data_IF_200194425730
#
_entry.id   IF_200194425730
#
_cell.length_a   1.000
_cell.length_b   1.000
_cell.length_c   1.000
_cell.angle_alpha   90.00
_cell.angle_beta   90.00
_cell.angle_gamma   90.00
#
_symmetry.space_group_name_H-M   'P 1'
#
loop_
_entity.id
_entity.type
_entity.pdbx_description
1 polymer ?
#
# COMPACT_ATOMS: atom_id res chain seq x y z
N UNK A 1 -7.06 -9.62 -2.80
CA UNK A 1 -7.29 -10.91 -3.82
C UNK A 1 -8.08 -11.84 -3.06
N UNK A 2 -6.84 -12.51 -2.45
CA UNK A 2 -6.84 -13.45 -1.13
C UNK A 2 -7.73 -12.86 -0.09
N UNK A 3 -7.83 -11.96 -0.25
CA UNK A 3 -8.33 -10.94 1.45
C UNK A 3 -10.48 -11.35 0.76
N UNK A 4 -10.85 -11.14 -0.70
CA UNK A 4 -12.18 -11.18 -0.94
C UNK A 4 -12.27 -13.16 -0.85
N UNK A 5 -11.35 -14.38 -1.03
CA UNK A 5 -11.42 -15.45 -1.09
C UNK A 5 -11.78 -15.86 0.82
N UNK A 6 -11.03 -15.38 1.38
CA UNK A 6 -11.19 -15.83 2.71
C UNK A 6 -12.34 -15.33 3.34
N UNK A 7 -13.29 -13.64 2.83
CA UNK A 7 -14.09 -13.33 3.97
C UNK A 7 -15.57 -14.10 2.48
N UNK A 8 -14.99 -15.01 2.15
CA UNK A 8 -16.10 -15.61 1.33
C UNK A 8 -17.20 -14.94 0.47
N UNK A 9 -16.54 -13.82 0.18
CA UNK A 9 -17.45 -12.71 -0.69
C UNK A 9 -17.26 -13.37 -1.97
N UNK A 10 -16.65 -13.85 -2.89
CA UNK A 10 -16.66 -14.56 -4.28
C UNK A 10 -16.65 -16.25 -4.06
N UNK A 11 -17.24 -17.00 -4.84
CA UNK A 11 -17.31 -18.46 -5.20
C UNK A 11 -15.82 -18.11 -5.95
N UNK A 12 -15.45 -19.93 -5.25
CA UNK A 12 -14.59 -20.57 -5.97
C UNK A 12 -13.92 -20.17 -7.20
N UNK A 13 -15.02 -20.26 -8.12
CA UNK A 13 -14.83 -20.63 -9.58
C UNK A 13 -14.28 -19.05 -9.90
N UNK A 14 -14.42 -18.05 -9.67
CA UNK A 14 -14.28 -16.32 -10.25
C UNK A 14 -12.29 -16.13 -9.35
N UNK A 15 -12.19 -17.45 -8.78
CA UNK A 15 -10.42 -16.65 -8.45
C UNK A 15 -9.67 -17.12 -9.47
N UNK A 16 -9.74 -17.65 -10.34
CA UNK A 16 -8.63 -17.77 -11.40
C UNK A 16 -9.26 -16.30 -12.14
N UNK A 17 -10.20 -16.02 -12.54
CA UNK A 17 -10.35 -14.38 -12.97
C UNK A 17 -10.01 -13.13 -12.56
N UNK A 18 -9.91 -13.52 -11.00
CA UNK A 18 -9.61 -12.25 -10.33
C UNK A 18 -8.38 -12.20 -10.53
N UNK A 19 -7.52 -13.11 -10.05
CA UNK A 19 -5.87 -13.24 -10.36
C UNK A 19 -5.78 -13.18 -11.57
N UNK A 20 -6.12 -13.24 -12.61
CA UNK A 20 -6.03 -12.79 -14.28
C UNK A 20 -6.13 -11.13 -14.35
N UNK A 21 -7.35 -10.59 -13.99
CA UNK A 21 -7.48 -9.29 -13.58
C UNK A 21 -6.22 -8.28 -12.48
N UNK A 22 -6.17 -9.12 -11.34
CA UNK A 22 -4.96 -8.24 -10.91
C UNK A 22 -4.35 -7.96 -11.28
N UNK A 23 -3.68 -9.29 -11.84
CA UNK A 23 -2.20 -9.20 -12.92
C UNK A 23 -2.49 -8.15 -14.42
N UNK A 24 -3.08 -8.14 -14.54
CA UNK A 24 -3.09 -7.17 -15.59
C UNK A 24 -3.56 -5.77 -15.27
N UNK A 25 -4.30 -5.77 -14.14
CA UNK A 25 -4.53 -4.51 -13.58
C UNK A 25 -2.95 -4.05 -12.87
N UNK A 26 -2.14 -4.84 -12.23
CA UNK A 26 -0.51 -4.29 -12.11
C UNK A 26 -0.30 -4.40 -13.03
N UNK A 27 0.35 -5.11 -14.24
CA UNK A 27 1.57 -4.78 -15.53
C UNK A 27 0.51 -3.32 -16.23
N UNK A 28 -0.81 -3.05 -16.02
CA UNK A 28 -1.58 -1.57 -16.92
C UNK A 28 -0.69 -0.76 -15.77
N UNK A 29 -0.59 -1.04 -14.34
CA UNK A 29 0.00 0.42 -13.86
C UNK A 29 1.24 0.56 -13.66
N UNK A 30 2.16 -0.67 -14.10
CA UNK A 30 3.80 -0.35 -14.15
C UNK A 30 3.82 0.12 -15.45
N UNK A 31 2.83 -0.22 -16.46
CA UNK A 31 3.10 0.32 -17.60
C UNK A 31 2.74 1.77 -18.13
N UNK A 32 1.60 1.99 -17.70
CA UNK A 32 1.18 3.50 -17.78
C UNK A 32 2.13 4.67 -16.85
N UNK A 33 2.58 3.77 -15.61
CA UNK A 33 3.65 4.94 -15.03
C UNK A 33 5.10 4.66 -15.36
N UNK A 34 5.47 3.93 -16.38
CA UNK A 34 6.46 3.88 -16.91
C UNK A 34 6.63 4.31 -18.48
N UNK A 35 5.55 4.76 -18.63
CA UNK A 35 5.02 5.39 -19.88
C UNK A 35 4.77 6.91 -19.58
N UNK A 36 4.73 7.42 -18.48
CA UNK A 36 4.15 8.78 -18.05
C UNK A 36 5.29 9.32 -17.75
N UNK A 37 6.38 8.62 -17.03
CA UNK A 37 7.75 9.16 -16.65
C UNK A 37 8.11 9.40 -17.60
N UNK A 38 8.49 8.19 -18.95
CA UNK A 38 9.44 8.61 -19.72
C UNK A 38 8.91 9.68 -20.85
N UNK A 39 7.49 10.27 -21.06
CA UNK A 39 7.18 11.11 -21.57
C UNK A 39 7.76 12.65 -20.82
N UNK A 40 7.81 12.60 -19.47
CA UNK A 40 7.89 13.47 -18.83
C UNK A 40 9.35 13.79 -18.77
N UNK A 41 10.16 12.76 -18.52
CA UNK A 41 11.62 12.99 -18.80
C UNK A 41 12.16 13.56 -20.08
N UNK A 42 11.33 13.46 -21.11
CA UNK A 42 11.89 13.78 -22.48
C UNK A 42 11.30 15.30 -22.59
N UNK A 43 10.61 16.00 -21.35
CA UNK A 43 10.63 17.59 -21.28
C UNK A 43 11.26 18.46 -20.10
N UNK A 44 12.28 17.20 -19.41
CA UNK A 44 13.12 17.70 -18.89
C UNK A 44 14.34 18.41 -19.71
N UNK A 45 14.76 19.64 -19.67
CA UNK A 45 15.71 20.81 -20.44
C UNK A 45 17.35 20.11 -19.38
N UNK A 46 16.94 20.21 -18.53
CA UNK A 46 18.35 19.97 -17.18
C UNK A 46 17.89 19.52 -15.96
N UNK A 47 18.83 18.88 -15.27
CA UNK A 47 18.72 17.66 -13.92
C UNK A 47 19.45 18.26 -12.83
N UNK A 48 18.46 18.96 -12.14
CA UNK A 48 18.90 19.00 -11.01
C UNK A 48 19.11 18.85 -9.77
N UNK A 49 19.74 19.01 -8.84
CA UNK A 49 20.12 18.85 -7.18
C UNK A 49 18.63 18.49 -6.90
N UNK A 50 18.01 19.48 -6.70
CA UNK A 50 16.95 19.22 -5.85
C UNK A 50 16.11 17.50 -6.41
N UNK A 51 15.82 17.37 -8.06
CA UNK A 51 15.40 16.30 -8.72
C UNK A 51 16.11 15.10 -8.19
N UNK A 52 17.38 15.08 -8.04
CA UNK A 52 17.93 13.74 -7.18
C UNK A 52 17.67 13.39 -5.96
N UNK A 53 17.41 14.57 -5.32
CA UNK A 53 16.51 14.39 -3.80
C UNK A 53 15.42 13.33 -3.79
N UNK A 54 14.88 14.40 -4.54
CA UNK A 54 12.81 13.23 -4.84
C UNK A 54 12.86 12.45 -5.39
N UNK A 55 14.26 11.90 -6.45
CA UNK A 55 14.51 10.75 -7.30
C UNK A 55 15.16 9.52 -5.51
N UNK A 56 15.81 10.43 -4.84
CA UNK A 56 15.90 8.82 -3.72
C UNK A 56 14.93 9.26 -3.15
N UNK A 57 14.03 10.43 -2.72
CA UNK A 57 12.65 9.89 -1.93
C UNK A 57 11.86 9.16 -2.35
N UNK A 58 11.89 8.98 -3.63
CA UNK A 58 10.43 7.95 -4.62
C UNK A 58 11.11 6.76 -4.08
N UNK A 59 12.76 6.82 -4.30
CA UNK A 59 13.57 4.89 -4.03
C UNK A 59 12.99 4.55 -2.38
N UNK A 60 13.48 5.53 -1.67
CA UNK A 60 13.12 5.46 -0.20
C UNK A 60 11.77 4.87 0.36
N UNK A 61 10.58 5.70 -0.81
CA UNK A 61 9.33 4.89 -0.36
C UNK A 61 8.83 3.97 -1.69
N UNK A 62 9.61 3.88 -2.01
CA UNK A 62 9.08 2.65 -2.90
C UNK A 62 9.74 0.94 -2.42
N UNK A 63 11.38 1.33 -1.47
CA UNK A 63 11.78 0.21 -0.69
C UNK A 63 10.55 -0.03 0.87
N UNK A 64 9.91 1.11 1.55
CA UNK A 64 9.03 1.02 2.52
C UNK A 64 7.87 0.30 1.78
N UNK A 65 7.46 0.66 0.86
CA UNK A 65 6.27 -0.28 0.28
C UNK A 65 6.85 -1.69 -0.50
N UNK A 66 7.51 -2.11 -0.48
CA UNK A 66 7.74 -3.41 -0.95
C UNK A 66 8.34 -4.29 0.21
N UNK A 67 9.15 -3.27 1.52
CA UNK A 67 8.81 -3.81 2.57
C UNK A 67 7.62 -4.32 3.30
N UNK A 68 6.66 -2.85 3.67
CA UNK A 68 5.23 -3.56 4.20
C UNK A 68 4.68 -4.29 3.29
N UNK A 69 4.74 -4.80 2.65
CA UNK A 69 4.20 -5.82 1.31
C UNK A 69 4.44 -6.99 1.35
N UNK A 70 5.81 -7.04 1.45
CA UNK A 70 6.35 -8.27 1.47
C UNK A 70 6.88 -8.97 2.63
N UNK A 71 7.41 -8.41 3.68
CA UNK A 71 7.92 -8.34 4.69
C UNK A 71 7.64 -7.96 6.18
N UNK A 72 6.91 -6.91 6.38
CA UNK A 72 6.38 -6.52 7.16
C UNK A 72 5.38 -7.25 8.16
N UNK A 73 4.37 -8.50 7.28
CA UNK A 73 3.57 -9.47 7.65
C UNK A 73 4.35 -10.82 7.68
N UNK A 74 4.19 -11.45 9.03
CA UNK A 74 4.42 -12.98 9.16
C UNK A 74 2.88 -13.84 8.94
N UNK A 75 3.13 -14.30 7.26
CA UNK A 75 1.85 -14.71 6.90
C UNK A 75 1.52 -15.94 7.42
N UNK A 76 2.50 -16.82 8.29
CA UNK A 76 2.49 -17.91 9.00
C UNK A 76 1.21 -17.90 10.39
N UNK A 77 1.71 -16.61 11.01
CA UNK A 77 0.75 -16.11 11.91
C UNK A 77 -0.24 -15.29 12.04
N UNK A 78 -0.42 -14.89 10.97
CA UNK A 78 -1.47 -14.23 10.76
C UNK A 78 -2.97 -14.92 9.83
N UNK A 79 -2.32 -15.61 8.72
CA UNK A 79 -3.32 -16.79 8.40
C UNK A 79 -3.66 -17.95 8.55
N UNK A 80 -2.14 -18.81 8.98
CA UNK A 80 -2.69 -19.87 9.15
C UNK A 80 -2.99 -20.57 10.91
N UNK A 81 -3.65 -19.82 11.82
CA UNK A 81 -3.73 -19.89 13.19
C UNK A 81 -5.24 -21.12 12.99
N UNK A 82 -5.25 -22.25 13.70
CA UNK A 82 -6.07 -23.15 14.35
C UNK A 82 -7.08 -22.34 14.96
N UNK A 83 -6.80 -21.07 15.24
CA UNK A 83 -8.27 -20.53 16.02
C UNK A 83 -8.39 -18.96 15.50
N UNK A 84 -8.38 -19.26 14.04
CA UNK A 84 -8.94 -18.37 12.67
C UNK A 84 -7.85 -17.00 13.12
N UNK A 85 -7.63 -16.39 11.96
CA UNK A 85 -6.98 -14.86 11.58
C UNK A 85 -7.10 -14.11 12.80
N UNK A 86 -5.78 -13.71 13.24
CA UNK A 86 -5.26 -12.49 13.90
C UNK A 86 -4.73 -11.58 13.30
N UNK A 87 -5.46 -10.43 13.83
CA UNK A 87 -4.17 -9.35 13.18
C UNK A 87 -3.39 -9.17 13.85
N UNK A 88 -2.02 -8.56 12.69
CA UNK A 88 -0.77 -8.07 13.11
C UNK A 88 -1.04 -6.53 13.46
N UNK A 89 -0.47 -6.41 14.65
CA UNK A 89 -0.18 -5.08 15.42
C UNK A 89 1.16 -4.40 15.71
N UNK A 90 1.96 -5.28 15.47
CA UNK A 90 3.17 -5.19 15.52
C UNK A 90 4.19 -3.80 14.62
N UNK A 91 5.43 -3.27 14.43
CA UNK A 91 6.34 -2.73 13.33
C UNK A 91 5.34 -1.88 12.34
N UNK A 92 4.93 -1.57 11.36
CA UNK A 92 4.30 -1.15 10.89
C UNK A 92 3.12 -0.87 10.75
N UNK A 93 2.43 -2.08 11.35
CA UNK A 93 0.72 -2.34 11.51
C UNK A 93 0.48 -1.69 12.48
N UNK A 94 1.58 -1.41 13.56
CA UNK A 94 1.32 -1.02 14.83
C UNK A 94 1.25 1.00 14.47
N UNK A 95 2.05 1.23 12.73
CA UNK A 95 1.86 2.78 12.62
C UNK A 95 0.44 3.24 12.79
N UNK A 96 0.08 2.60 11.75
CA UNK A 96 -1.23 2.64 11.19
C UNK A 96 -1.90 1.59 9.94
N UNK A 97 -3.14 1.75 10.43
CA UNK A 97 -3.76 0.27 9.50
C UNK A 97 -3.50 0.03 8.45
N UNK A 98 -3.20 0.99 7.21
CA UNK A 98 -2.64 0.90 5.62
C UNK A 98 -1.43 1.69 5.69
N UNK A 99 0.00 1.44 5.70
CA UNK A 99 1.22 1.71 5.94
C UNK A 99 1.16 2.05 4.49
N UNK A 100 0.89 0.86 3.72
CA UNK A 100 1.22 0.63 2.39
C UNK A 100 0.75 1.86 1.69
N UNK A 101 -0.23 2.37 2.17
CA UNK A 101 -1.00 3.78 1.02
C UNK A 101 -0.25 4.78 1.07
N UNK A 102 0.38 5.37 2.82
CA UNK A 102 1.12 6.37 2.83
C UNK A 102 2.55 6.21 2.34
N UNK A 103 3.55 4.70 1.78
CA UNK A 103 4.38 4.83 1.12
C UNK A 103 4.02 4.82 -0.20
N UNK A 104 3.14 4.37 -0.95
CA UNK A 104 2.42 3.94 -2.84
C UNK A 104 2.23 5.84 -3.12
N UNK A 105 1.79 6.38 -2.07
CA UNK A 105 0.96 7.92 -2.20
C UNK A 105 2.73 8.88 -2.11
N UNK A 106 3.43 8.56 -1.37
CA UNK A 106 4.32 9.27 -1.14
C UNK A 106 5.35 8.69 -2.84
N UNK A 107 5.49 7.91 -2.95
CA UNK A 107 5.99 7.05 -3.92
C UNK A 107 5.82 8.25 -5.29
N UNK A 108 4.56 7.85 -5.76
CA UNK A 108 4.08 8.57 -6.86
C UNK A 108 4.22 10.51 -6.44
N UNK A 109 4.11 11.03 -5.28
CA UNK A 109 4.24 12.35 -5.42
C UNK A 109 5.66 12.91 -5.13
N UNK A 110 6.78 12.37 -5.00
CA UNK A 110 8.06 12.17 -4.94
C UNK A 110 8.56 12.19 -6.48
N UNK A 111 8.14 10.91 -7.43
CA UNK A 111 8.12 10.59 -9.14
C UNK A 111 7.56 11.46 -9.94
N UNK A 112 6.62 12.13 -9.04
CA UNK A 112 5.99 13.81 -10.17
C UNK A 112 6.49 15.15 -9.72
N UNK A 113 7.43 15.00 -8.45
CA UNK A 113 7.86 16.21 -7.91
C UNK A 113 9.56 15.90 -8.80
N UNK A 114 10.22 14.82 -9.17
CA UNK A 114 11.20 14.34 -9.46
C UNK A 114 10.89 15.10 -11.07
N UNK A 115 10.10 14.40 -12.04
CA UNK A 115 9.67 14.27 -13.51
C UNK A 115 9.21 15.53 -13.85
N UNK A 116 7.96 16.00 -12.95
CA UNK A 116 6.77 16.89 -13.49
C UNK A 116 5.69 16.50 -14.24
N UNK A 117 5.29 17.03 -15.01
CA UNK A 117 4.57 16.66 -16.47
C UNK A 117 2.91 16.48 -15.50
N UNK A 118 1.94 16.88 -16.37
CA UNK A 118 0.49 17.06 -16.37
C UNK A 118 0.05 15.65 -16.54
N UNK A 119 0.29 14.70 -17.36
CA UNK A 119 0.02 13.15 -17.11
C UNK A 119 0.39 12.30 -16.42
N UNK A 120 1.96 12.47 -16.06
CA UNK A 120 2.25 12.08 -14.44
C UNK A 120 1.36 12.39 -13.34
N UNK A 121 0.83 13.61 -13.63
CA UNK A 121 0.26 14.09 -11.77
C UNK A 121 -0.94 13.62 -11.80
N UNK A 122 -1.95 13.25 -12.94
CA UNK A 122 -2.93 12.84 -13.85
C UNK A 122 -2.89 11.65 -13.05
N UNK A 123 -1.83 11.20 -13.56
CA UNK A 123 -2.22 9.28 -13.31
C UNK A 123 -1.90 9.07 -12.12
N UNK A 124 -0.81 9.87 -11.25
CA UNK A 124 -0.52 9.72 -9.19
C UNK A 124 -1.95 10.10 -9.31
N UNK A 125 -2.77 10.85 -9.16
CA UNK A 125 -4.12 11.35 -8.71
C UNK A 125 -5.26 10.20 -8.66
N UNK A 126 -5.05 9.23 -9.75
CA UNK A 126 -5.99 8.16 -10.65
C UNK A 126 -5.57 7.02 -9.59
N UNK A 127 -4.11 6.98 -9.91
CA UNK A 127 -3.31 5.43 -9.02
C UNK A 127 -4.25 5.88 -7.36
N UNK A 128 -4.06 7.02 -6.85
CA UNK A 128 -3.77 7.29 -5.43
C UNK A 128 -4.68 7.51 -4.82
N UNK A 129 -6.37 7.22 -5.63
CA UNK A 129 -7.54 7.51 -5.42
C UNK A 129 -7.96 6.38 -5.39
N UNK A 130 -7.62 5.45 -6.06
CA UNK A 130 -8.04 3.92 -6.57
C UNK A 130 -7.67 3.21 -5.37
N UNK A 131 -6.32 3.30 -4.90
CA UNK A 131 -5.68 2.75 -3.84
C UNK A 131 -6.47 2.86 -2.42
N UNK A 132 -6.68 4.54 -2.10
CA UNK A 132 -7.44 4.64 -1.11
C UNK A 132 -8.67 4.19 -1.02
N UNK A 133 -9.45 4.38 -2.40
CA UNK A 133 -10.93 3.63 -1.78
C UNK A 133 -10.97 2.00 -2.08
N UNK A 134 -9.67 1.28 -2.40
CA UNK A 134 -9.44 -0.12 -2.23
C UNK A 134 -9.28 -0.58 -1.06
N UNK A 135 -8.27 0.26 -0.17
CA UNK A 135 -7.77 0.31 1.17
C UNK A 135 -8.99 0.54 2.16
N UNK A 136 -10.24 1.55 2.01
CA UNK A 136 -11.86 1.92 2.98
C UNK A 136 -12.40 0.45 2.57
N UNK A 137 -12.39 0.11 1.40
CA UNK A 137 -13.74 -0.94 1.25
C UNK A 137 -12.63 -2.43 1.92
N UNK A 138 -11.16 -2.40 1.95
CA UNK A 138 -10.60 -3.78 2.94
C UNK A 138 -11.10 -3.47 4.30
N UNK A 139 -10.66 -2.24 4.77
CA UNK A 139 -11.10 -1.87 6.17
C UNK A 139 -12.31 -1.84 6.74
N UNK A 140 -13.56 -1.67 5.86
CA UNK A 140 -14.79 -1.46 6.36
C UNK A 140 -15.68 -3.14 5.86
N UNK A 141 -15.16 -3.23 5.24
CA UNK A 141 -15.80 -4.98 4.83
C UNK A 141 -14.87 -5.91 4.63
N UNK A 142 -13.93 -5.96 4.48
CA UNK A 142 -13.47 -7.65 4.12
C UNK A 142 -12.43 -7.59 5.40
N UNK A 143 -11.49 -6.52 6.18
CA UNK A 143 -10.52 -7.65 6.87
C UNK A 143 -11.83 -7.37 8.38
N UNK A 144 -13.06 -6.63 8.39
CA UNK A 144 -14.02 -7.19 10.00
C UNK A 144 -14.67 -9.20 9.75
N UNK A 145 -14.28 -9.22 8.15
CA UNK A 145 -14.69 -10.46 8.20
C UNK A 145 -13.40 -11.31 8.14
N UNK A 146 -12.44 -11.48 7.81
CA UNK A 146 -11.50 -12.21 8.06
C UNK A 146 -10.89 -12.31 9.27
N UNK A 147 -10.58 -11.52 9.60
CA UNK A 147 -9.96 -11.65 11.41
C UNK A 147 -11.13 -11.11 12.65
N UNK A 148 -10.40 -11.90 13.26
CA UNK A 148 -11.85 -11.96 14.52
C UNK A 148 -11.38 -10.87 15.59
N UNK A 149 -10.41 -10.26 15.70
CA UNK A 149 -10.02 -9.31 16.22
C UNK A 149 -10.15 -7.67 15.64
N UNK A 150 -10.37 -7.68 14.49
CA UNK A 150 -10.16 -6.77 13.76
C UNK A 150 -11.00 -5.28 14.65
N UNK A 151 -12.12 -5.16 15.16
CA UNK A 151 -12.32 -4.19 16.02
C UNK A 151 -11.82 -4.03 17.03
N UNK A 152 -10.72 -4.45 17.50
CA UNK A 152 -10.30 -4.58 19.14
C UNK A 152 -9.08 -3.38 17.80
N UNK A 153 -8.60 -3.95 17.14
CA UNK A 153 -7.35 -3.37 16.04
C UNK A 153 -7.80 -1.96 15.75
N UNK A 154 -8.58 -1.87 15.07
CA UNK A 154 -9.37 -0.94 14.66
C UNK A 154 -9.39 0.65 15.95
N UNK A 155 -9.80 -0.02 17.21
CA UNK A 155 -9.71 1.33 18.19
C UNK A 155 -7.92 1.60 18.65
N UNK A 156 -7.24 0.74 18.31
CA UNK A 156 -6.07 0.76 18.74
C UNK A 156 -4.98 1.54 17.87
N UNK A 157 -5.15 1.21 16.77
CA UNK A 157 -4.38 1.74 15.32
C UNK A 157 -5.10 2.41 14.40
N UNK A 158 -4.62 3.86 14.30
CA UNK A 158 -5.07 5.18 13.28
C UNK A 158 -5.36 4.18 11.63
N UNK A 159 -6.48 4.81 11.03
CA UNK A 159 -6.56 4.26 9.85
C UNK A 159 -5.07 4.33 8.94
N UNK A 160 -4.85 5.72 8.36
CA UNK A 160 -3.64 6.25 7.48
C UNK A 160 -3.03 7.09 8.76
N UNK A 161 -3.59 8.13 8.99
CA UNK A 161 -2.79 9.13 9.70
C UNK A 161 -1.87 8.38 11.08
N UNK A 162 -0.57 8.61 11.30
CA UNK A 162 0.05 8.18 12.33
C UNK A 162 -0.18 9.32 13.60
N UNK A 163 -0.55 8.69 14.53
CA UNK A 163 -0.15 9.65 16.08
C UNK A 163 0.77 9.70 16.68
N UNK A 164 1.17 10.20 17.45
CA UNK A 164 2.41 10.17 18.50
C UNK A 164 2.32 8.98 19.27
N UNK A 165 1.12 8.37 19.53
CA UNK A 165 1.17 6.68 20.23
C UNK A 165 1.16 6.05 19.28
N UNK A 166 0.81 6.01 18.32
CA UNK A 166 1.20 4.86 17.22
C UNK A 166 2.59 4.98 16.99
N UNK A 167 3.33 5.97 16.66
CA UNK A 167 4.70 6.05 16.49
C UNK A 167 5.86 5.42 17.29
N UNK A 168 5.08 5.49 18.54
CA UNK A 168 5.87 5.18 19.97
C UNK A 168 5.73 3.57 19.70
N UNK A 169 4.33 2.98 19.74
CA UNK A 169 3.84 1.49 19.96
C UNK A 169 4.88 0.78 18.38
N UNK A 170 4.54 1.54 17.20
CA UNK A 170 5.12 1.06 16.08
C UNK A 170 7.00 0.72 16.52
N UNK A 171 7.65 1.60 16.98
CA UNK A 171 9.06 1.69 17.40
C UNK A 171 9.20 0.86 18.38
N UNK A 172 8.41 0.63 18.98
CA UNK A 172 8.47 -0.37 20.92
C UNK A 172 8.20 -1.92 20.20
N UNK A 173 7.47 -2.03 19.51
CA UNK A 173 6.99 -3.62 18.88
C UNK A 173 8.22 -3.80 17.31
N UNK A 174 8.88 -2.94 17.03
CA UNK A 174 9.82 -3.32 16.15
C UNK A 174 11.16 -3.84 16.35
N UNK A 175 11.01 -3.89 18.60
CA UNK A 175 12.58 -4.39 18.22
C UNK A 175 12.46 -5.89 19.15
N UNK A 176 11.04 -6.13 19.05
CA UNK A 176 10.80 -7.17 19.43
C UNK A 176 9.82 -8.23 18.22
#
# INVERSE_FOLDING_TARGET
MYDLEQARILPLQLHKFTQFFFVIGFLLLLVSTAVAVWHAAQSLSEWSILQTVFLVMTALFFLLLIYTLFFALPFEETYVTQNGCKTYDRGMYALCRHPGVLWFTGCYLFLWMTFGGKELLLLAMINCLLNFLYVVLQDGVTFPRVFTDYNIYKQRVPFLIPTVKSIQMCIQTWKN
#
